data_IF_973731812513
#
_entry.id   IF_973731812513
#
_cell.length_a   1.000
_cell.length_b   1.000
_cell.length_c   1.000
_cell.angle_alpha   90.00
_cell.angle_beta   90.00
_cell.angle_gamma   90.00
#
_symmetry.space_group_name_H-M   'P 1'
#
loop_
_entity.id
_entity.type
_entity.pdbx_description
1 polymer ?
#
# COMPACT_ATOMS: atom_id res chain seq x y z
N UNK A 1 -4.20 24.47 19.52
CA UNK A 1 -4.49 23.29 18.61
C UNK A 1 -3.92 23.30 17.17
N UNK A 2 -3.07 21.71 16.56
CA UNK A 2 -2.55 22.13 15.18
C UNK A 2 -3.71 21.84 14.46
N UNK A 3 -3.85 22.75 13.72
CA UNK A 3 -4.61 23.34 12.57
C UNK A 3 -4.59 22.11 11.68
N UNK A 4 -3.61 21.54 11.19
CA UNK A 4 -3.81 20.28 10.18
C UNK A 4 -2.68 18.73 10.63
N UNK A 5 -2.96 17.76 10.59
CA UNK A 5 -2.70 16.72 11.27
C UNK A 5 -1.32 16.51 10.24
N UNK A 6 -1.73 16.83 9.14
CA UNK A 6 -1.04 15.53 8.09
C UNK A 6 0.19 16.30 7.95
N UNK A 7 1.40 15.65 7.81
CA UNK A 7 2.37 15.71 7.34
C UNK A 7 2.87 16.02 5.80
N UNK A 8 2.50 17.57 5.06
CA UNK A 8 2.45 17.69 3.99
C UNK A 8 3.71 17.69 3.24
N UNK A 9 5.08 17.88 3.70
CA UNK A 9 6.22 17.94 3.84
C UNK A 9 7.50 16.93 3.41
N UNK A 10 7.22 16.10 4.19
CA UNK A 10 7.95 14.93 4.34
C UNK A 10 9.35 15.18 4.52
N UNK A 11 10.26 14.41 3.73
CA UNK A 11 11.52 14.94 3.40
C UNK A 11 12.26 16.41 2.95
N UNK A 12 11.02 16.74 2.05
CA UNK A 12 11.02 18.03 1.35
C UNK A 12 12.31 17.63 0.50
N UNK A 13 13.24 19.05 -0.49
CA UNK A 13 14.04 18.40 -1.37
C UNK A 13 15.19 18.24 -0.96
N UNK A 14 15.64 17.36 0.28
CA UNK A 14 17.21 17.11 0.80
C UNK A 14 16.19 15.70 1.13
N UNK A 15 16.04 14.30 0.75
CA UNK A 15 15.57 12.73 0.85
C UNK A 15 17.12 12.11 1.89
N UNK A 16 17.35 11.77 2.73
CA UNK A 16 18.02 11.00 3.32
C UNK A 16 18.73 9.54 2.01
N UNK A 17 19.77 9.50 2.54
CA UNK A 17 20.52 8.50 1.61
C UNK A 17 20.21 7.13 2.45
N UNK A 18 19.94 6.40 1.16
CA UNK A 18 19.06 5.02 1.86
C UNK A 18 20.17 4.33 2.76
N UNK A 19 21.26 4.34 2.12
CA UNK A 19 22.28 3.26 2.37
C UNK A 19 22.20 1.79 2.00
N UNK A 20 21.57 1.41 0.78
CA UNK A 20 21.10 -0.11 1.05
C UNK A 20 22.48 -1.11 1.24
N UNK A 21 22.14 -1.85 1.71
CA UNK A 21 23.35 -3.14 1.68
C UNK A 21 23.99 -3.51 0.06
N UNK A 22 25.41 -3.04 0.27
CA UNK A 22 26.01 -3.52 -0.50
C UNK A 22 26.73 -2.19 -1.45
N UNK A 23 25.73 -0.85 -0.93
CA UNK A 23 26.01 -0.15 -2.13
C UNK A 23 24.86 -0.18 -2.76
N UNK A 24 23.38 -0.94 -3.14
CA UNK A 24 22.55 -0.88 -3.93
C UNK A 24 22.42 0.44 -4.06
N UNK A 25 21.90 0.48 -5.61
CA UNK A 25 20.96 2.16 -5.72
C UNK A 25 19.28 1.59 -5.87
N UNK A 26 19.23 1.02 -5.70
CA UNK A 26 17.74 0.40 -5.53
C UNK A 26 17.65 -0.89 -4.55
N UNK A 27 16.17 -0.81 -3.73
CA UNK A 27 15.74 -2.06 -2.91
C UNK A 27 14.37 -2.02 -3.73
N UNK A 28 14.02 -3.72 -4.30
CA UNK A 28 13.35 -3.99 -4.59
C UNK A 28 12.14 -4.80 -3.84
N UNK A 29 10.88 -4.99 -3.50
CA UNK A 29 10.37 -5.60 -2.41
C UNK A 29 8.96 -6.29 -3.96
N UNK A 30 9.19 -7.25 -3.68
CA UNK A 30 8.07 -8.16 -4.06
C UNK A 30 6.61 -8.45 -2.67
N UNK A 31 5.89 -7.77 -3.06
CA UNK A 31 4.44 -8.30 -2.09
C UNK A 31 3.23 -9.40 -2.47
N UNK A 32 3.42 -10.27 -2.15
CA UNK A 32 2.26 -10.96 -2.28
C UNK A 32 0.85 -11.21 -0.88
N UNK A 33 0.21 -10.24 -1.19
CA UNK A 33 -1.32 -10.25 -0.50
C UNK A 33 -2.30 -11.87 -1.15
N UNK A 34 -2.69 -12.28 0.41
CA UNK A 34 -3.23 -13.45 0.21
C UNK A 34 -4.76 -13.00 0.87
N UNK A 35 -5.74 -13.28 0.13
CA UNK A 35 -6.78 -11.98 0.05
C UNK A 35 -8.15 -13.06 -0.35
N UNK A 36 -7.68 -14.12 -1.05
CA UNK A 36 -8.40 -14.82 -1.62
C UNK A 36 -9.35 -15.92 -0.42
N UNK A 37 -10.47 -15.92 -0.51
CA UNK A 37 -11.05 -16.59 0.12
C UNK A 37 -11.77 -15.62 1.37
N UNK A 38 -11.35 -14.11 1.34
CA UNK A 38 -11.59 -13.25 2.78
C UNK A 38 -12.35 -12.09 2.05
N UNK A 39 -12.91 -12.35 0.62
CA UNK A 39 -13.67 -10.79 -0.10
C UNK A 39 -14.83 -11.19 0.67
N UNK A 40 -15.81 -9.85 0.15
CA UNK A 40 -16.73 -9.50 1.18
C UNK A 40 -17.90 -10.36 0.14
N UNK A 41 -18.45 -11.54 0.74
CA UNK A 41 -19.57 -12.19 0.64
C UNK A 41 -20.68 -12.95 1.14
N UNK A 42 -21.45 -13.14 0.94
CA UNK A 42 -22.76 -13.45 1.37
C UNK A 42 -22.63 -15.01 2.37
N UNK A 43 -21.75 -15.35 1.85
CA UNK A 43 -21.47 -16.96 2.66
C UNK A 43 -20.54 -16.58 4.06
N UNK A 44 -19.66 -15.77 4.14
CA UNK A 44 -19.67 -14.89 5.22
C UNK A 44 -20.22 -13.82 6.13
N UNK A 45 -21.72 -13.42 5.97
CA UNK A 45 -22.86 -12.83 6.56
C UNK A 45 -22.36 -11.61 6.35
N UNK A 46 -21.37 -11.16 5.05
CA UNK A 46 -21.69 -9.73 4.61
C UNK A 46 -22.79 -9.33 3.70
N UNK A 47 -22.85 -7.90 3.93
CA UNK A 47 -24.76 -7.47 3.08
C UNK A 47 -24.42 -7.82 2.12
N UNK A 48 -23.60 -8.13 0.81
CA UNK A 48 -23.27 -8.21 -0.48
C UNK A 48 -22.05 -9.10 -0.67
N UNK A 49 -21.78 -8.99 -1.77
CA UNK A 49 -21.06 -9.47 -2.65
C UNK A 49 -19.82 -8.71 -2.54
N UNK A 50 -18.55 -8.63 -3.06
CA UNK A 50 -17.61 -8.04 -3.66
C UNK A 50 -17.76 -7.25 -4.78
N UNK A 51 -17.68 -5.86 -4.83
CA UNK A 51 -17.57 -5.00 -5.75
C UNK A 51 -17.19 -5.15 -7.04
N UNK A 52 -15.27 -4.86 -5.99
CA UNK A 52 -14.30 -4.42 -7.03
C UNK A 52 -13.05 -5.36 -6.24
N UNK A 53 -12.82 -6.33 -6.88
CA UNK A 53 -11.35 -7.22 -6.72
C UNK A 53 -10.43 -7.91 -8.23
N UNK A 54 -10.58 -6.29 -8.58
CA UNK A 54 -10.04 -6.36 -10.18
C UNK A 54 -8.18 -5.79 -9.60
N UNK A 55 -7.53 -6.90 -9.86
CA UNK A 55 -6.09 -5.98 -10.44
C UNK A 55 -5.92 -6.16 -11.19
N UNK A 56 -6.17 -4.25 -11.33
CA UNK A 56 -6.35 -3.83 -12.15
C UNK A 56 -4.25 -3.62 -13.09
N UNK A 57 -3.72 -4.11 -13.87
CA UNK A 57 -2.55 -4.46 -14.12
C UNK A 57 -2.98 -3.03 -15.35
N UNK A 58 -2.34 -2.27 -14.70
CA UNK A 58 -2.46 -0.87 -15.05
C UNK A 58 -2.74 0.09 -15.08
N UNK A 59 -4.04 0.36 -13.61
CA UNK A 59 -4.53 1.29 -13.50
C UNK A 59 -3.72 2.19 -12.99
#
# INVERSE_FOLDING_TARGET
>A
MNRYPRDMIGYGPRAPNADWPGGACVAVQFVLNYEEGGENTILHGDAASEAFLSEIVGA
#
